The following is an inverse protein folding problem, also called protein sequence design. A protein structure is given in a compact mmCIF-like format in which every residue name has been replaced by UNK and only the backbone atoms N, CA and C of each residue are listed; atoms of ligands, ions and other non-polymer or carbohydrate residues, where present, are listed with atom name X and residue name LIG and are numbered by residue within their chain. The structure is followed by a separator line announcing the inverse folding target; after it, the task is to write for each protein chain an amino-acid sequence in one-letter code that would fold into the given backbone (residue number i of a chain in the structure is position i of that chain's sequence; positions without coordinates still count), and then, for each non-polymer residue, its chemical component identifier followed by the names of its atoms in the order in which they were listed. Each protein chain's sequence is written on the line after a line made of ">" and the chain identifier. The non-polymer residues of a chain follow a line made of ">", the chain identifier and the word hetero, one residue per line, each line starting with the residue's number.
data_IF_466363293241
#
_entry.id   IF_466363293241
#
_cell.length_a   1.000
_cell.length_b   1.000
_cell.length_c   1.000
_cell.angle_alpha   90.00
_cell.angle_beta   90.00
_cell.angle_gamma   90.00
#
_symmetry.space_group_name_H-M   'P 1'
#
loop_
_entity.id
_entity.type
_entity.pdbx_description
1 polymer ?
#
# COMPACT_ATOMS: atom_id res chain seq x y z
N UNK A 1 60.05 2.15 40.81
CA UNK A 1 58.68 1.14 40.54
C UNK A 1 57.22 2.51 40.07
N UNK A 2 57.05 2.18 39.03
CA UNK A 2 55.74 3.02 38.27
C UNK A 2 54.51 2.28 38.10
N UNK A 3 53.30 2.83 38.39
CA UNK A 3 51.97 2.38 38.36
C UNK A 3 51.88 1.58 37.21
N UNK A 4 51.29 0.16 37.46
CA UNK A 4 51.10 -0.26 36.09
C UNK A 4 49.50 -0.45 35.57
N UNK A 5 48.79 -0.73 34.70
CA UNK A 5 47.84 -0.12 34.25
C UNK A 5 46.94 -0.93 34.93
N UNK A 6 47.26 -2.26 35.73
CA UNK A 6 46.70 -2.95 36.77
C UNK A 6 45.95 -1.87 37.68
N UNK A 7 46.72 -1.39 37.70
CA UNK A 7 46.58 -0.47 39.35
C UNK A 7 45.53 0.63 38.87
N UNK A 8 44.97 0.76 38.13
CA UNK A 8 44.08 2.22 37.52
C UNK A 8 42.52 1.65 37.71
N UNK A 9 41.83 2.65 37.75
CA UNK A 9 40.00 2.21 37.11
C UNK A 9 40.14 2.69 36.23
N UNK A 10 39.67 1.94 35.05
CA UNK A 10 39.36 2.36 33.53
C UNK A 10 38.11 2.57 33.66
N UNK A 11 37.38 4.02 33.27
CA UNK A 11 36.27 4.33 32.91
C UNK A 11 35.15 3.64 31.55
N UNK A 12 34.29 3.19 31.72
CA UNK A 12 33.69 2.35 30.43
C UNK A 12 32.98 3.90 30.23
N UNK A 13 33.79 4.25 28.74
CA UNK A 13 32.78 5.01 27.70
C UNK A 13 31.55 4.58 27.15
N UNK A 14 29.91 5.13 27.17
CA UNK A 14 29.04 5.05 26.74
C UNK A 14 29.43 5.51 25.16
N UNK A 15 28.90 5.09 24.52
CA UNK A 15 28.20 5.40 23.06
C UNK A 15 26.84 6.03 23.18
N UNK A 16 26.53 7.51 22.89
CA UNK A 16 25.57 7.90 22.48
C UNK A 16 24.61 6.92 21.79
N UNK A 17 23.13 6.73 22.01
CA UNK A 17 22.12 5.99 21.16
C UNK A 17 22.12 6.51 19.83
N UNK A 18 21.93 5.70 19.08
CA UNK A 18 21.54 5.30 17.73
C UNK A 18 20.37 5.24 17.00
N UNK A 19 19.56 6.27 16.68
CA UNK A 19 18.34 5.37 16.39
C UNK A 19 18.25 4.76 15.25
N UNK A 20 17.39 3.58 15.16
CA UNK A 20 17.70 2.09 14.52
C UNK A 20 16.70 2.90 13.40
N UNK A 21 17.52 2.69 11.61
CA UNK A 21 16.82 2.97 10.77
C UNK A 21 15.94 1.75 9.97
N UNK A 22 15.00 0.98 10.54
CA UNK A 22 14.92 -0.28 10.26
C UNK A 22 13.63 0.10 8.75
N UNK A 23 12.72 1.45 9.44
CA UNK A 23 11.49 1.68 8.27
C UNK A 23 11.90 2.22 7.18
N UNK A 24 13.35 3.29 7.38
CA UNK A 24 13.31 3.23 5.94
C UNK A 24 13.95 2.36 4.64
N UNK A 25 13.99 1.06 4.87
CA UNK A 25 14.84 0.40 3.37
C UNK A 25 13.57 -0.94 3.37
N UNK A 26 12.25 -0.54 3.29
CA UNK A 26 11.03 -1.12 2.87
C UNK A 26 11.30 -1.32 1.77
N UNK A 27 11.80 -2.07 0.80
CA UNK A 27 12.00 -1.75 -0.76
C UNK A 27 10.74 -2.86 -1.47
N UNK A 28 9.67 -3.25 -0.59
CA UNK A 28 8.67 -3.55 -0.88
C UNK A 28 7.73 -2.68 -1.91
N UNK A 29 7.48 -1.73 -0.75
CA UNK A 29 6.98 -0.40 -1.00
C UNK A 29 7.59 0.36 -2.60
N UNK A 30 8.56 0.11 -2.01
CA UNK A 30 9.49 1.16 -3.43
C UNK A 30 9.27 0.46 -4.21
N UNK A 31 8.71 -1.22 -4.70
CA UNK A 31 8.90 -1.77 -6.06
C UNK A 31 7.72 -1.58 -6.68
N UNK A 32 6.88 -0.67 -6.52
CA UNK A 32 5.63 0.08 -7.17
C UNK A 32 4.74 -1.55 -7.23
N UNK A 33 4.74 -2.74 -6.35
CA UNK A 33 3.63 -3.66 -6.36
C UNK A 33 2.27 -2.72 -5.66
N UNK A 34 3.02 -1.92 -4.62
CA UNK A 34 1.53 -1.40 -4.26
C UNK A 34 1.86 0.05 -4.85
N UNK A 35 0.35 0.54 -5.67
CA UNK A 35 0.54 1.22 -6.14
C UNK A 35 -1.00 1.84 -5.49
N UNK A 36 -1.14 3.57 -5.07
CA UNK A 36 -2.04 4.17 -4.89
C UNK A 36 -3.20 4.58 -6.06
N UNK A 37 -4.20 3.99 -5.62
CA UNK A 37 -5.38 4.54 -7.27
C UNK A 37 -6.11 5.83 -6.49
N UNK A 38 -6.20 6.48 -7.49
CA UNK A 38 -7.53 7.52 -6.62
C UNK A 38 -8.61 6.93 -6.64
N UNK A 39 -8.72 6.01 -7.13
CA UNK A 39 -10.77 5.63 -7.51
C UNK A 39 -11.38 5.21 -6.06
N UNK A 40 -9.81 4.51 -5.60
CA UNK A 40 -10.20 3.50 -3.92
C UNK A 40 -10.10 4.72 -3.01
N UNK A 41 -9.42 5.73 -3.19
CA UNK A 41 -9.74 6.89 -2.05
C UNK A 41 -11.20 7.19 -1.71
N UNK A 42 -12.16 6.04 -0.69
CA UNK A 42 -13.25 6.11 -0.75
C UNK A 42 -13.37 7.22 0.78
N UNK A 43 -13.84 8.09 0.50
CA UNK A 43 -14.37 9.37 1.70
C UNK A 43 -15.47 8.40 2.62
N UNK A 44 -16.72 7.39 2.14
CA UNK A 44 -17.02 6.65 2.82
C UNK A 44 -16.66 5.47 4.13
N UNK A 45 -17.23 5.44 4.71
CA UNK A 45 -16.47 4.08 5.89
C UNK A 45 -17.15 3.11 5.08
N UNK A 46 -16.76 1.65 5.84
CA UNK A 46 -17.49 0.52 4.78
C UNK A 46 -16.30 -0.13 5.00
N UNK A 47 -16.10 -1.60 5.00
CA UNK A 47 -15.79 -2.95 5.09
C UNK A 47 -14.82 -2.92 3.30
N UNK A 48 -16.00 -2.85 2.59
CA UNK A 48 -16.15 -2.82 0.64
C UNK A 48 -16.02 -1.55 -0.07
N UNK A 49 -15.32 -1.61 -1.12
CA UNK A 49 -15.78 -0.58 -2.48
C UNK A 49 -15.98 -1.36 -3.46
N UNK A 50 -17.38 -1.16 -3.95
CA UNK A 50 -17.58 -1.51 -5.04
C UNK A 50 -17.07 -0.76 -6.61
N UNK A 51 -16.44 -0.74 -7.38
CA UNK A 51 -15.87 -0.16 -8.79
C UNK A 51 -16.71 -0.75 -9.42
N UNK A 52 -17.40 -0.30 -10.08
CA UNK A 52 -18.54 -0.22 -11.41
C UNK A 52 -17.62 -0.52 -12.62
N UNK A 53 -17.54 -1.47 -14.18
CA UNK A 53 -17.16 -0.98 -15.17
C UNK A 53 -17.66 -1.22 -15.95
N UNK A 54 -17.81 -1.08 -17.44
CA UNK A 54 -17.87 -1.60 -18.94
C UNK A 54 -17.40 -2.63 -19.15
N UNK A 55 -17.48 -3.25 -19.65
CA UNK A 55 -17.40 -4.78 -20.72
C UNK A 55 -16.24 -4.16 -21.75
N UNK A 56 -14.76 -4.02 -21.86
CA UNK A 56 -13.89 -3.48 -23.09
C UNK A 56 -14.15 -4.53 -24.02
N UNK A 57 -14.48 -5.54 -23.92
CA UNK A 57 -15.00 -6.67 -25.39
C UNK A 57 -15.85 -6.66 -25.61
N UNK A 58 -16.60 -5.80 -26.78
CA UNK A 58 -17.92 -6.19 -27.34
C UNK A 58 -17.79 -7.50 -28.50
N UNK A 59 -18.11 -8.89 -28.02
CA UNK A 59 -18.73 -9.69 -28.66
C UNK A 59 -19.44 -9.70 -29.49
N UNK A 60 -19.27 -10.17 -30.97
CA UNK A 60 -19.87 -10.31 -31.93
C UNK A 60 -19.07 -10.84 -33.24
N UNK A 61 -19.77 -11.20 -34.42
CA UNK A 61 -19.35 -11.48 -35.53
C UNK A 61 -19.83 -10.08 -36.62
N UNK A 62 -19.01 -10.30 -37.44
CA UNK A 62 -19.07 -9.16 -38.35
C UNK A 62 -20.45 -9.34 -39.70
N UNK A 63 -21.64 -8.35 -39.34
CA UNK A 63 -22.65 -8.27 -40.50
C UNK A 63 -22.13 -8.00 -41.74
N UNK A 64 -23.25 -8.74 -43.33
CA UNK A 64 -22.72 -8.41 -44.03
C UNK A 64 -23.33 -6.80 -44.81
N UNK A 65 -23.02 -6.13 -45.01
CA UNK A 65 -23.84 -4.89 -44.90
C UNK A 65 -24.66 -5.17 -46.44
N UNK A 66 -26.11 -4.64 -46.63
CA UNK A 66 -27.03 -5.05 -47.47
C UNK A 66 -27.83 -4.25 -47.68
N UNK A 67 -28.36 -3.55 -49.03
CA UNK A 67 -29.12 -2.62 -48.97
C UNK A 67 -30.62 -3.07 -48.78
N UNK A 68 -31.04 -4.46 -48.26
CA UNK A 68 -32.38 -5.06 -47.89
C UNK A 68 -32.35 -5.40 -46.28
N UNK A 69 -31.63 -4.95 -45.70
CA UNK A 69 -31.45 -5.61 -43.90
C UNK A 69 -30.96 -4.71 -43.44
N UNK A 70 -30.93 -3.98 -42.10
CA UNK A 70 -31.01 -3.44 -41.42
C UNK A 70 -29.35 -3.78 -40.38
N UNK A 71 -28.60 -3.40 -39.58
CA UNK A 71 -27.35 -4.16 -38.95
C UNK A 71 -28.06 -4.30 -37.58
N UNK A 72 -27.70 -5.73 -37.10
CA UNK A 72 -28.20 -5.69 -35.51
C UNK A 72 -27.07 -5.09 -34.15
N UNK A 73 -27.85 -4.42 -33.26
CA UNK A 73 -27.31 -3.76 -32.27
C UNK A 73 -26.98 -4.73 -31.38
N UNK A 74 -26.36 -4.64 -30.87
CA UNK A 74 -25.77 -5.70 -29.59
C UNK A 74 -25.69 -4.95 -28.31
N UNK A 75 -25.88 -5.42 -26.94
CA UNK A 75 -26.17 -4.92 -25.85
C UNK A 75 -24.12 -4.54 -25.44
N UNK A 76 -24.15 -3.47 -24.45
CA UNK A 76 -22.72 -3.54 -23.69
C UNK A 76 -23.35 -3.92 -22.24
N UNK A 77 -22.18 -4.93 -21.59
CA UNK A 77 -22.43 -5.59 -20.39
C UNK A 77 -21.76 -4.47 -19.49
N UNK A 78 -22.05 -5.06 -18.06
CA UNK A 78 -21.62 -4.17 -17.21
C UNK A 78 -20.97 -5.01 -16.12
N UNK A 79 -19.77 -4.97 -14.98
CA UNK A 79 -19.69 -5.86 -13.82
C UNK A 79 -19.16 -5.03 -13.17
N UNK A 80 -18.88 -5.30 -11.66
CA UNK A 80 -18.26 -4.44 -10.43
C UNK A 80 -16.91 -5.38 -9.84
N UNK A 81 -15.91 -4.48 -9.63
CA UNK A 81 -14.87 -5.42 -9.13
C UNK A 81 -14.93 -4.83 -7.21
N UNK A 82 -14.98 -5.57 -6.35
CA UNK A 82 -15.05 -5.11 -4.48
C UNK A 82 -13.75 -5.66 -4.58
N UNK A 83 -13.26 -4.15 -3.82
CA UNK A 83 -11.84 -3.98 -2.85
C UNK A 83 -12.31 -3.82 -1.68
N UNK A 84 -11.30 -4.37 -0.61
CA UNK A 84 -11.45 -4.67 0.74
C UNK A 84 -10.72 -3.13 1.42
N UNK A 85 -11.19 -2.68 2.00
CA UNK A 85 -10.73 -1.48 3.09
C UNK A 85 -10.39 -2.30 4.60
N UNK A 86 -9.24 -1.79 4.78
CA UNK A 86 -8.19 -2.39 6.15
C UNK A 86 -7.73 -1.09 7.02
N UNK A 87 -8.51 -1.15 8.18
CA UNK A 87 -8.17 -0.01 9.55
C UNK A 87 -7.36 -0.32 9.97
N UNK A 88 -6.01 0.18 10.45
CA UNK A 88 -4.82 -0.46 10.98
C UNK A 88 -4.38 0.59 12.40
N UNK A 89 -4.56 0.27 13.28
CA UNK A 89 -3.93 1.30 14.46
C UNK A 89 -3.09 0.59 15.28
N UNK A 90 -1.73 1.41 15.67
CA UNK A 90 -0.89 1.14 16.76
C UNK A 90 -0.73 2.09 17.65
N UNK A 91 -0.66 2.07 19.19
CA UNK A 91 -0.59 3.25 19.87
C UNK A 91 0.71 2.98 20.96
N UNK A 92 1.39 3.98 21.09
CA UNK A 92 2.78 3.42 22.08
C UNK A 92 2.39 4.99 23.23
N UNK A 93 3.00 4.42 24.84
CA UNK A 93 3.21 5.29 25.81
C UNK A 93 4.51 5.81 25.91
N UNK A 94 4.91 6.83 26.61
CA UNK A 94 6.09 7.36 27.54
C UNK A 94 5.92 7.29 28.75
N UNK A 95 7.14 7.53 29.74
CA UNK A 95 7.22 7.64 30.71
C UNK A 95 7.97 9.11 31.67
N UNK A 96 7.48 10.05 31.96
CA UNK A 96 8.03 11.42 32.64
C UNK A 96 9.40 10.73 32.97
N UNK A 97 9.55 10.17 33.71
CA UNK A 97 10.64 10.28 34.56
C UNK A 97 11.77 9.29 34.16
N UNK A 98 11.57 8.83 33.05
CA UNK A 98 12.51 8.23 31.89
C UNK A 98 13.25 9.25 31.00
N UNK A 99 12.10 10.38 30.90
CA UNK A 99 12.84 11.44 29.52
C UNK A 99 14.07 12.39 29.84
#
# INVERSE_FOLDING_TARGET
>A
MGVLRSDLIIPEIFTPYVIEQTTQRDSFLASGVVAPMAELNATEGGDFVNVPFFSANLTGDFEVLSDSSSLTPSKITTDKQVGVILHRGRAFESRDLAA
#
